data_IF_834319691775
#
_entry.id   IF_834319691775
#
_cell.length_a   1.000
_cell.length_b   1.000
_cell.length_c   1.000
_cell.angle_alpha   90.00
_cell.angle_beta   90.00
_cell.angle_gamma   90.00
#
_symmetry.space_group_name_H-M   'P 1'
#
loop_
_entity.id
_entity.type
_entity.pdbx_description
1 polymer ?
#
# COMPACT_ATOMS: atom_id res chain seq x y z
N UNK A 1 -26.86 -0.35 10.68
CA UNK A 1 -26.07 0.74 10.49
C UNK A 1 -26.30 1.49 9.92
N UNK A 2 -25.88 2.87 10.37
CA UNK A 2 -26.21 4.10 9.50
C UNK A 2 -25.26 4.44 8.36
N UNK A 3 -25.15 5.13 7.32
CA UNK A 3 -23.81 5.28 6.16
C UNK A 3 -24.20 6.76 7.29
N UNK A 4 -22.60 7.19 6.76
CA UNK A 4 -22.40 8.41 6.97
C UNK A 4 -22.57 9.59 6.20
N UNK A 5 -23.35 10.69 6.70
CA UNK A 5 -23.90 11.61 6.08
C UNK A 5 -23.30 12.57 4.88
N UNK A 6 -21.93 12.55 5.51
CA UNK A 6 -20.47 13.44 4.75
C UNK A 6 -20.53 12.49 3.70
N UNK A 7 -20.71 13.55 2.38
CA UNK A 7 -20.58 13.53 0.99
C UNK A 7 -18.72 12.64 0.85
N UNK A 8 -17.80 14.02 1.52
CA UNK A 8 -16.81 13.53 0.95
C UNK A 8 -16.04 12.07 1.62
N UNK A 9 -16.82 11.60 2.77
CA UNK A 9 -16.32 10.74 3.48
C UNK A 9 -16.87 9.31 2.73
N UNK A 10 -17.94 9.74 2.23
CA UNK A 10 -18.92 8.53 1.40
C UNK A 10 -18.01 8.11 0.05
N UNK A 11 -17.04 9.07 -0.25
CA UNK A 11 -16.49 8.79 -1.38
C UNK A 11 -15.26 8.64 -1.48
N UNK A 12 -14.19 8.69 0.03
CA UNK A 12 -13.77 7.94 0.26
C UNK A 12 -13.46 6.70 0.96
N UNK A 13 -14.56 6.36 1.46
CA UNK A 13 -15.46 4.52 1.74
C UNK A 13 -15.67 4.24 0.36
N UNK A 14 -16.06 5.15 -0.60
CA UNK A 14 -15.69 3.95 -2.12
C UNK A 14 -14.85 3.61 -2.14
N UNK A 15 -13.75 4.52 -2.32
CA UNK A 15 -12.33 4.74 -3.09
C UNK A 15 -11.64 4.02 -2.45
N UNK A 16 -11.85 3.62 -1.01
CA UNK A 16 -11.38 2.51 -0.38
C UNK A 16 -12.06 1.75 -0.88
N UNK A 17 -13.00 0.97 -0.81
CA UNK A 17 -13.61 -0.30 -1.30
C UNK A 17 -13.12 -0.95 -2.56
N UNK A 18 -12.81 0.34 -3.72
CA UNK A 18 -12.16 0.16 -4.55
C UNK A 18 -10.50 -0.31 -4.71
N UNK A 19 -9.84 0.18 -3.66
CA UNK A 19 -8.59 -0.08 -3.28
C UNK A 19 -8.68 -1.60 -3.18
N UNK A 20 -9.58 -2.11 -2.17
CA UNK A 20 -9.63 -3.29 -1.57
C UNK A 20 -10.13 -4.38 -2.77
N UNK A 21 -10.81 -3.96 -3.41
CA UNK A 21 -11.05 -5.34 -4.46
C UNK A 21 -9.61 -5.36 -5.36
N UNK A 22 -9.71 -4.29 -5.54
CA UNK A 22 -8.30 -4.23 -7.07
C UNK A 22 -6.84 -5.06 -6.33
N UNK A 23 -6.59 -4.45 -4.71
CA UNK A 23 -5.34 -4.69 -4.30
C UNK A 23 -5.55 -6.87 -4.57
N UNK A 24 -7.27 -7.29 -3.43
CA UNK A 24 -7.35 -8.20 -3.63
C UNK A 24 -7.29 -9.47 -4.70
N UNK A 25 -7.35 -8.67 -5.72
CA UNK A 25 -7.62 -8.85 -7.11
C UNK A 25 -5.87 -9.94 -7.41
N UNK A 26 -5.32 -8.29 -7.56
CA UNK A 26 -3.60 -8.59 -7.70
C UNK A 26 -2.88 -9.90 -6.92
N UNK A 27 -3.41 -9.75 -4.87
CA UNK A 27 -2.92 -10.76 -4.53
C UNK A 27 -3.47 -11.88 -4.94
N UNK A 28 -4.71 -12.19 -5.26
CA UNK A 28 -5.38 -13.72 -5.55
C UNK A 28 -4.34 -14.62 -7.03
N UNK A 29 -3.82 -12.99 -7.85
CA UNK A 29 -3.13 -13.56 -9.40
C UNK A 29 -2.06 -13.93 -8.58
N UNK A 30 -0.80 -13.36 -7.60
CA UNK A 30 0.21 -13.21 -7.47
C UNK A 30 0.23 -14.61 -6.76
N UNK A 31 -0.90 -15.04 -5.70
CA UNK A 31 -0.70 -16.40 -5.17
C UNK A 31 -0.67 -17.53 -6.28
N UNK A 32 -1.83 -17.49 -7.40
CA UNK A 32 -2.12 -18.43 -8.32
C UNK A 32 -0.77 -18.62 -9.13
N UNK A 33 0.28 -17.79 -8.95
CA UNK A 33 1.77 -17.63 -9.80
C UNK A 33 2.84 -18.38 -8.49
N UNK A 34 2.61 -18.51 -7.08
CA UNK A 34 3.48 -19.30 -6.75
C UNK A 34 4.25 -20.30 -6.49
N UNK A 35 3.56 -21.38 -7.31
CA UNK A 35 4.31 -22.48 -7.95
C UNK A 35 5.71 -22.17 -8.70
N UNK A 36 5.65 -21.50 -8.76
CA UNK A 36 6.97 -20.91 -10.10
C UNK A 36 8.42 -20.66 -9.33
N UNK A 37 7.43 -19.32 -8.37
CA UNK A 37 8.56 -18.13 -7.63
C UNK A 37 7.73 -18.38 -5.71
N UNK A 38 7.82 -19.25 -5.12
CA UNK A 38 6.91 -19.32 -4.01
C UNK A 38 7.03 -18.41 -2.97
N UNK A 39 8.55 -17.92 -2.53
CA UNK A 39 9.00 -16.73 -2.00
C UNK A 39 7.92 -15.50 -2.51
N UNK A 40 9.17 -14.98 -3.48
CA UNK A 40 8.81 -13.49 -3.95
C UNK A 40 7.03 -13.34 -4.37
N UNK A 41 6.43 -14.08 -4.45
CA UNK A 41 5.03 -14.13 -4.97
C UNK A 41 4.17 -14.37 -3.92
N UNK A 42 4.55 -14.69 -2.60
CA UNK A 42 4.20 -14.89 -0.95
C UNK A 42 4.08 -13.10 -0.25
N UNK A 43 5.65 -12.49 -0.64
CA UNK A 43 5.92 -11.75 -0.32
C UNK A 43 4.73 -10.42 -1.15
N UNK A 44 5.23 -10.32 -2.36
CA UNK A 44 4.32 -9.40 -3.09
C UNK A 44 2.52 -9.65 -3.20
N UNK A 45 2.05 -11.40 -3.11
CA UNK A 45 0.62 -11.22 -2.34
C UNK A 45 0.16 -10.79 -1.05
N UNK A 46 1.57 -11.01 -0.40
CA UNK A 46 0.95 -10.29 1.21
C UNK A 46 0.76 -8.77 1.07
N UNK A 47 1.47 -8.43 0.02
CA UNK A 47 1.48 -7.06 0.07
C UNK A 47 -0.06 -6.72 -0.38
N UNK A 48 0.07 -6.53 -1.25
CA UNK A 48 -1.37 -6.66 -2.03
C UNK A 48 -2.29 -6.87 -1.31
N UNK A 49 -2.50 -8.11 -0.15
CA UNK A 49 -3.63 -8.35 0.30
C UNK A 49 -4.06 -7.56 1.84
N UNK A 50 -2.67 -7.11 2.22
CA UNK A 50 -2.66 -6.37 3.54
C UNK A 50 -3.01 -5.11 3.07
N UNK A 51 -3.01 -4.28 2.07
CA UNK A 51 -3.84 -3.60 1.30
C UNK A 51 -4.77 -3.17 1.35
N UNK A 52 -5.49 -4.84 1.05
CA UNK A 52 -6.51 -5.27 0.22
C UNK A 52 -7.26 -4.70 1.52
N UNK A 53 -7.25 -5.75 2.83
CA UNK A 53 -7.40 -5.82 3.94
C UNK A 53 -8.00 -4.54 4.11
N UNK A 54 -6.70 -3.42 4.76
CA UNK A 54 -6.32 -2.08 4.93
C UNK A 54 -7.61 -1.00 4.20
N UNK A 55 -8.09 -1.17 3.22
CA UNK A 55 -9.11 -0.69 2.14
C UNK A 55 -10.54 -1.00 2.80
N UNK A 56 -10.66 -2.72 2.92
CA UNK A 56 -11.82 -3.10 3.32
C UNK A 56 -12.11 -2.14 4.47
N UNK A 57 -11.22 -2.02 5.54
CA UNK A 57 -11.52 -2.15 6.66
C UNK A 57 -11.65 -0.10 7.06
N UNK A 58 -10.81 0.48 5.73
CA UNK A 58 -10.96 1.81 5.49
C UNK A 58 -12.40 2.07 5.12
N UNK A 59 -12.96 1.51 4.58
CA UNK A 59 -14.69 1.68 3.65
C UNK A 59 -15.20 1.68 4.82
N UNK A 60 -14.96 0.87 5.60
CA UNK A 60 -16.05 0.17 7.02
C UNK A 60 -16.00 1.74 7.47
N UNK A 61 -14.69 2.17 8.00
CA UNK A 61 -14.60 2.77 9.47
C UNK A 61 -15.18 4.68 8.75
N UNK A 62 -14.55 4.96 7.03
CA UNK A 62 -15.31 5.91 6.59
C UNK A 62 -16.60 5.97 6.11
N UNK A 63 -17.31 4.61 5.74
CA UNK A 63 -18.66 4.68 5.40
C UNK A 63 -19.49 4.73 6.18
N UNK A 64 -19.72 4.28 7.40
CA UNK A 64 -20.41 4.20 8.57
C UNK A 64 -20.36 5.25 9.64
N UNK A 65 -21.84 5.33 9.78
CA UNK A 65 -21.51 6.03 11.26
C UNK A 65 -21.08 5.50 12.75
N UNK A 66 -20.03 5.55 13.17
CA UNK A 66 -19.31 4.91 14.52
C UNK A 66 -19.38 5.42 15.50
N UNK A 67 -19.53 5.37 16.61
CA UNK A 67 -19.51 6.26 17.59
C UNK A 67 -17.76 6.45 18.05
N UNK A 68 -17.29 7.49 18.62
CA UNK A 68 -15.97 8.17 18.63
C UNK A 68 -15.33 6.33 19.22
N UNK A 69 -15.94 5.78 20.14
CA UNK A 69 -14.58 4.08 20.67
C UNK A 69 -14.72 3.39 19.56
N UNK A 70 -15.67 2.92 18.89
CA UNK A 70 -16.12 2.21 17.73
C UNK A 70 -14.70 2.14 16.81
N UNK A 71 -14.69 3.63 16.22
CA UNK A 71 -14.01 4.23 15.25
C UNK A 71 -12.47 3.82 15.43
N UNK A 72 -12.52 3.91 16.73
CA UNK A 72 -10.65 4.04 17.32
C UNK A 72 -10.35 2.11 17.70
N UNK A 73 -11.28 1.57 17.71
CA UNK A 73 -11.40 0.13 18.48
C UNK A 73 -10.38 -0.43 16.91
N UNK A 74 -11.40 0.02 15.65
CA UNK A 74 -11.35 -0.21 14.23
C UNK A 74 -9.98 0.47 13.57
N UNK A 75 -9.64 1.88 14.10
CA UNK A 75 -8.87 2.24 13.29
C UNK A 75 -6.97 2.00 13.84
N UNK A 76 -7.05 1.16 15.07
CA UNK A 76 -5.85 0.73 15.69
C UNK A 76 -5.36 -0.73 14.66
N UNK A 77 -6.44 -2.10 14.12
CA UNK A 77 -5.93 -2.80 13.23
C UNK A 77 -5.35 -1.77 12.13
N UNK A 78 -6.36 -0.79 11.56
CA UNK A 78 -6.35 -0.96 10.16
C UNK A 78 -4.73 0.15 10.32
N UNK A 79 -4.39 1.10 11.42
CA UNK A 79 -3.05 1.38 11.18
C UNK A 79 -1.87 0.27 11.24
N UNK A 80 -2.27 -0.50 11.91
CA UNK A 80 -1.13 -1.90 12.03
C UNK A 80 -1.04 -2.68 10.53
N UNK A 81 -2.19 -2.44 10.10
CA UNK A 81 -2.36 -3.46 8.60
C UNK A 81 -1.18 -2.60 7.95
N UNK A 82 -1.97 -1.17 7.67
CA UNK A 82 -1.11 -0.08 6.65
C UNK A 82 0.79 -0.13 7.01
N UNK A 83 1.00 -0.54 8.14
CA UNK A 83 2.36 -0.23 8.32
C UNK A 83 3.13 -1.42 7.97
N UNK A 84 2.05 -3.12 7.86
CA UNK A 84 2.57 -3.95 8.00
C UNK A 84 2.50 -4.37 6.07
N UNK A 85 1.59 -3.66 5.72
CA UNK A 85 1.80 -3.20 4.20
C UNK A 85 3.39 -2.75 3.16
N UNK A 86 3.42 -1.67 4.16
CA UNK A 86 4.81 -0.94 3.87
C UNK A 86 6.17 -1.62 4.53
N UNK A 87 6.10 -2.70 5.53
CA UNK A 87 6.69 -3.01 5.47
C UNK A 87 6.80 -4.38 4.27
N UNK A 88 5.93 -4.82 4.29
CA UNK A 88 6.23 -6.25 3.02
C UNK A 88 6.35 -5.68 1.67
N UNK A 89 6.05 -4.11 1.24
CA UNK A 89 6.62 -3.63 0.32
C UNK A 89 8.06 -3.07 0.49
N UNK A 90 8.78 -2.88 1.54
CA UNK A 90 9.74 -2.63 1.56
C UNK A 90 10.63 -4.40 1.25
N UNK A 91 10.41 -4.62 2.15
CA UNK A 91 11.03 -6.42 1.84
C UNK A 91 11.33 -7.18 0.39
N UNK A 92 9.73 -6.48 -0.10
CA UNK A 92 9.72 -7.14 -2.20
C UNK A 92 10.46 -6.32 -2.37
N UNK A 93 10.97 -4.91 -2.47
CA UNK A 93 12.21 -4.02 -2.99
C UNK A 93 13.78 -4.24 -2.94
N UNK A 94 13.65 -4.72 -1.16
CA UNK A 94 15.14 -5.36 -0.62
C UNK A 94 15.49 -6.89 -1.48
N UNK A 95 14.42 -7.71 -1.53
CA UNK A 95 14.64 -8.99 -2.59
C UNK A 95 15.10 -8.68 -4.01
N UNK A 96 14.13 -8.04 -4.66
CA UNK A 96 13.91 -7.81 -6.00
C UNK A 96 15.62 -6.83 -6.18
N UNK A 97 16.12 -6.31 -5.68
CA UNK A 97 17.43 -5.33 -5.49
C UNK A 97 18.50 -6.68 -4.21
N UNK A 98 18.29 -7.13 -3.79
CA UNK A 98 19.52 -7.79 -2.71
C UNK A 98 19.49 -9.26 -2.95
N UNK A 99 18.18 -9.83 -3.57
CA UNK A 99 17.76 -11.40 -3.66
C UNK A 99 17.17 -11.84 -2.23
N UNK A 100 16.78 -13.00 -2.38
CA UNK A 100 15.96 -13.45 -1.62
C UNK A 100 16.71 -13.63 -0.02
N UNK A 101 18.10 -13.94 0.05
CA UNK A 101 18.52 -13.86 1.72
C UNK A 101 18.83 -12.78 2.23
N UNK A 102 18.81 -11.47 1.65
CA UNK A 102 18.87 -10.06 2.29
C UNK A 102 17.50 -9.79 2.43
N UNK A 103 16.25 -10.27 1.90
CA UNK A 103 15.12 -10.10 2.12
C UNK A 103 14.58 -10.37 3.55
N UNK A 104 15.12 -11.93 3.45
CA UNK A 104 14.29 -13.04 4.38
C UNK A 104 15.49 -12.51 6.02
N UNK A 105 16.70 -12.27 5.81
CA UNK A 105 16.94 -11.48 7.00
C UNK A 105 16.53 -10.21 7.41
N UNK A 106 16.21 -9.42 6.38
CA UNK A 106 15.29 -8.30 6.68
C UNK A 106 14.30 -8.14 7.38
N UNK A 107 13.22 -9.47 6.81
CA UNK A 107 11.97 -9.11 6.81
C UNK A 107 11.18 -9.25 8.86
N UNK A 108 12.27 -9.55 9.61
CA UNK A 108 11.92 -9.54 11.02
C UNK A 108 11.95 -8.09 11.49
N UNK A 109 13.27 -7.54 10.85
CA UNK A 109 13.03 -6.26 11.30
C UNK A 109 11.91 -5.03 10.95
N UNK A 110 11.88 -5.44 9.55
CA UNK A 110 10.79 -4.26 8.89
C UNK A 110 9.43 -5.01 9.66
N UNK A 111 8.66 -5.99 9.75
CA UNK A 111 7.95 -6.39 10.28
C UNK A 111 7.72 -5.57 12.09
N UNK A 112 8.89 -6.23 12.97
CA UNK A 112 8.83 -5.03 13.80
C UNK A 112 8.86 -3.94 14.08
N UNK A 113 9.37 -3.21 12.70
CA UNK A 113 9.34 -1.41 12.29
C UNK A 113 7.83 -0.92 12.16
N UNK A 114 7.54 -1.58 11.89
CA UNK A 114 5.38 -1.85 11.69
C UNK A 114 4.83 -1.83 12.99
N UNK A 115 5.53 -2.84 13.90
CA UNK A 115 4.74 -2.89 15.03
C UNK A 115 5.09 -1.53 15.95
N UNK A 116 6.38 -1.16 16.26
CA UNK A 116 7.22 -0.04 16.85
C UNK A 116 6.17 1.43 16.04
N UNK A 117 6.00 1.36 14.71
CA UNK A 117 5.45 2.74 14.72
C UNK A 117 3.86 2.59 15.12
N UNK A 118 2.78 1.61 14.77
CA UNK A 118 2.22 0.91 15.80
C UNK A 118 1.83 1.39 17.14
N UNK A 119 2.88 1.28 17.90
CA UNK A 119 2.74 1.49 19.21
C UNK A 119 3.21 2.94 19.24
N UNK A 120 4.48 3.67 18.62
CA UNK A 120 4.42 5.35 18.50
C UNK A 120 3.20 5.76 18.39
N UNK A 121 2.35 5.48 16.93
CA UNK A 121 1.29 6.04 16.53
C UNK A 121 0.34 6.15 17.73
N UNK A 122 0.11 5.55 18.52
CA UNK A 122 -1.05 5.43 19.88
C UNK A 122 -0.35 6.43 20.97
N UNK A 123 0.37 6.58 20.67
CA UNK A 123 1.51 7.37 22.12
C UNK A 123 1.47 9.06 21.78
N UNK A 124 1.80 9.40 20.61
CA UNK A 124 2.16 10.87 20.41
C UNK A 124 0.94 11.08 19.99
N UNK A 125 0.86 12.74 20.20
CA UNK A 125 -0.05 13.35 19.56
C UNK A 125 -0.33 13.39 18.35
N UNK A 126 1.14 13.61 17.24
CA UNK A 126 0.96 13.27 16.11
C UNK A 126 0.79 12.12 15.31
N UNK A 127 0.76 11.09 15.32
CA UNK A 127 0.58 9.48 15.09
C UNK A 127 0.50 9.14 13.80
N UNK A 128 0.06 10.24 13.25
CA UNK A 128 -0.30 9.97 11.48
C UNK A 128 0.83 10.54 10.73
N UNK A 129 1.64 11.56 11.39
CA UNK A 129 2.66 12.48 10.73
C UNK A 129 3.61 11.50 10.73
N UNK A 130 3.85 10.91 12.07
CA UNK A 130 4.78 9.36 11.95
C UNK A 130 4.83 8.17 11.11
N UNK A 131 3.18 7.70 10.70
CA UNK A 131 2.89 6.94 9.83
C UNK A 131 3.59 7.25 8.23
N UNK A 132 3.13 9.04 7.97
CA UNK A 132 3.37 9.15 6.49
C UNK A 132 5.41 9.21 6.80
N UNK A 133 5.98 9.38 7.62
CA UNK A 133 7.52 9.38 7.79
C UNK A 133 8.00 8.00 7.55
N UNK A 134 7.29 7.36 8.09
CA UNK A 134 7.87 5.76 8.44
C UNK A 134 7.03 5.18 6.65
N UNK A 135 6.37 5.64 5.75
CA UNK A 135 5.73 5.09 4.60
C UNK A 135 6.88 6.13 3.09
N UNK A 136 6.87 7.52 3.63
CA UNK A 136 8.06 8.12 2.84
C UNK A 136 9.15 7.20 2.81
N UNK A 137 9.79 7.23 3.65
CA UNK A 137 11.33 6.39 3.80
C UNK A 137 11.10 4.90 3.34
N UNK A 138 10.17 4.00 3.07
CA UNK A 138 10.23 3.20 2.53
C UNK A 138 9.69 2.98 0.92
N UNK A 139 9.03 3.81 0.54
CA UNK A 139 9.14 4.52 -0.65
C UNK A 139 10.23 4.61 -1.45
N UNK A 140 11.07 5.72 -0.90
CA UNK A 140 11.83 6.62 -1.31
C UNK A 140 13.00 5.83 -1.55
N UNK A 141 13.27 4.79 -0.49
CA UNK A 141 13.97 3.42 -0.60
C UNK A 141 13.59 2.47 -1.90
N UNK A 142 12.16 2.54 -2.26
CA UNK A 142 11.78 1.28 -3.16
C UNK A 142 11.70 2.57 -4.57
N UNK A 143 11.41 3.34 -4.44
CA UNK A 143 11.68 3.98 -5.92
C UNK A 143 12.97 4.37 -6.36
N UNK A 144 14.06 4.40 -5.29
CA UNK A 144 15.40 4.34 -5.56
C UNK A 144 15.97 2.87 -6.17
N UNK A 145 15.11 1.87 -5.60
CA UNK A 145 15.50 0.09 -5.97
C UNK A 145 15.22 0.47 -7.31
N UNK A 146 13.91 0.40 -7.33
CA UNK A 146 12.92 0.27 -8.70
C UNK A 146 14.11 0.96 -9.80
N UNK A 147 14.55 2.05 -9.80
CA UNK A 147 14.73 2.94 -10.57
C UNK A 147 16.46 2.48 -11.08
N UNK A 148 17.19 2.23 -10.01
CA UNK A 148 18.45 1.50 -10.26
C UNK A 148 18.71 0.23 -11.15
N UNK A 149 17.41 -0.57 -10.92
CA UNK A 149 17.45 -2.06 -11.39
C UNK A 149 16.47 -1.52 -13.05
N UNK A 150 16.11 -0.76 -12.93
CA UNK A 150 15.34 0.22 -14.12
C UNK A 150 17.03 0.59 -15.47
N UNK A 151 17.44 1.46 -14.59
CA UNK A 151 19.00 1.74 -15.16
C UNK A 151 20.17 0.52 -15.36
N UNK A 152 20.16 -0.49 -14.72
CA UNK A 152 20.74 -1.68 -15.13
C UNK A 152 20.49 -2.95 -16.08
N UNK A 153 18.62 -2.79 -16.31
CA UNK A 153 18.47 -3.70 -17.21
C UNK A 153 18.21 -4.44 -16.65
N UNK A 154 18.24 -5.22 -15.08
CA UNK A 154 18.75 -6.15 -14.36
C UNK A 154 17.28 -6.75 -13.40
N UNK A 155 15.78 -6.05 -13.94
CA UNK A 155 14.71 -6.51 -13.80
C UNK A 155 13.48 -5.84 -14.24
N UNK A 156 13.42 -6.81 -14.98
CA UNK A 156 11.57 -7.16 -16.08
C UNK A 156 10.45 -6.02 -15.76
N UNK A 157 9.92 -5.31 -16.01
CA UNK A 157 8.97 -4.37 -14.99
C UNK A 157 9.43 -3.53 -14.06
N UNK A 158 10.49 -3.34 -14.06
CA UNK A 158 11.43 -2.35 -13.08
C UNK A 158 11.07 -1.18 -13.36
N UNK A 159 10.32 -0.17 -14.94
CA UNK A 159 10.36 1.21 -15.40
C UNK A 159 8.67 1.11 -14.25
N UNK A 160 8.10 0.01 -14.54
CA UNK A 160 6.40 0.38 -14.07
C UNK A 160 6.64 -0.01 -12.52
N UNK A 161 7.70 -0.58 -11.91
CA UNK A 161 7.15 -0.97 -10.07
C UNK A 161 7.78 0.82 -10.31
N UNK A 162 8.88 1.28 -10.44
CA UNK A 162 9.31 2.65 -10.14
C UNK A 162 8.40 3.56 -10.81
N UNK A 163 7.68 3.75 -11.73
CA UNK A 163 6.50 4.60 -12.16
C UNK A 163 5.04 4.19 -10.67
N UNK A 164 4.84 3.18 -10.79
CA UNK A 164 3.70 2.64 -9.49
C UNK A 164 4.84 3.00 -8.29
N UNK A 165 5.61 3.26 -7.92
CA UNK A 165 6.15 3.45 -6.72
C UNK A 165 5.93 5.36 -6.49
N UNK A 166 6.18 5.82 -7.35
CA UNK A 166 6.06 7.14 -7.76
C UNK A 166 4.47 7.81 -7.43
N UNK A 167 3.85 7.36 -8.00
CA UNK A 167 2.55 7.47 -8.29
C UNK A 167 1.97 7.64 -7.01
N UNK A 168 2.32 6.00 -6.71
CA UNK A 168 2.10 6.29 -4.43
C UNK A 168 3.01 7.27 -3.60
N UNK A 169 3.93 7.91 -4.32
CA UNK A 169 4.22 9.02 -3.53
C UNK A 169 3.47 10.09 -3.52
N UNK A 170 3.02 10.50 -4.97
CA UNK A 170 2.33 11.39 -5.06
C UNK A 170 1.37 11.77 -4.32
N UNK A 171 0.54 10.14 -4.35
CA UNK A 171 -0.62 10.10 -3.52
C UNK A 171 -0.29 10.22 -2.09
N UNK A 172 0.30 9.28 -1.44
CA UNK A 172 0.42 10.31 0.12
C UNK A 172 0.83 11.44 0.09
N UNK A 173 1.41 12.51 -0.67
CA UNK A 173 2.00 13.80 -0.72
C UNK A 173 0.22 14.26 -0.76
N UNK A 174 -0.35 14.13 -1.94
CA UNK A 174 -2.24 14.59 -2.11
C UNK A 174 -2.53 14.15 -0.37
N UNK A 175 -2.70 13.08 0.25
CA UNK A 175 -3.42 12.74 1.18
C UNK A 175 -2.77 13.99 2.61
N UNK A 176 -1.64 14.17 2.08
CA UNK A 176 -0.91 15.18 3.63
C UNK A 176 -1.31 16.38 3.73
N UNK A 177 -1.96 16.70 2.46
CA UNK A 177 -2.27 18.28 2.10
C UNK A 177 -4.15 18.32 2.21
N UNK A 178 -4.66 19.59 2.56
CA UNK A 178 -5.98 19.78 2.07
C UNK A 178 -6.47 19.94 1.06
N UNK A 179 -6.05 19.29 -0.02
CA UNK A 179 -6.87 19.60 -1.20
C UNK A 179 -7.80 18.96 -1.25
N UNK A 180 -9.24 19.67 -1.96
CA UNK A 180 -10.70 19.60 -1.54
C UNK A 180 -11.03 19.84 -3.62
N UNK A 181 -11.37 19.07 -4.00
CA UNK A 181 -12.17 18.59 -5.67
C UNK A 181 -13.48 18.60 -5.73
N UNK A 182 -14.25 19.12 -6.74
CA UNK A 182 -15.41 18.45 -7.01
C UNK A 182 -14.96 17.52 -8.38
N UNK A 183 -15.17 16.70 -9.16
CA UNK A 183 -14.85 16.27 -10.00
C UNK A 183 -16.76 15.92 -10.50
N UNK A 184 -16.97 16.32 -11.85
CA UNK A 184 -18.41 15.95 -12.57
C UNK A 184 -19.60 15.96 -11.10
N UNK A 185 -19.30 16.70 -10.31
CA UNK A 185 -20.62 16.76 -9.29
C UNK A 185 -20.20 16.35 -8.14
N UNK A 186 -19.27 15.19 -8.20
CA UNK A 186 -19.32 14.34 -6.82
C UNK A 186 -17.46 15.12 -6.02
N UNK A 187 -17.63 15.53 -4.92
CA UNK A 187 -17.33 16.36 -3.96
C UNK A 187 -16.05 15.25 -3.06
N UNK A 188 -14.70 14.99 -3.68
CA UNK A 188 -13.02 14.37 -3.33
C UNK A 188 -12.41 15.19 -2.12
N UNK A 189 -12.03 14.86 -1.15
CA UNK A 189 -11.36 15.58 0.25
C UNK A 189 -9.92 14.69 -0.89
N UNK A 190 -8.81 15.21 0.35
CA UNK A 190 -7.32 14.77 0.19
C UNK A 190 -7.10 13.11 0.27
N UNK A 191 -8.27 12.44 1.08
CA UNK A 191 -8.24 11.24 1.27
C UNK A 191 -8.92 10.50 -0.43
N UNK A 192 -9.74 10.75 -0.41
CA UNK A 192 -10.79 10.52 -2.01
C UNK A 192 -9.59 10.69 -3.00
N UNK A 193 -9.02 11.63 -2.82
CA UNK A 193 -8.06 11.98 -4.51
C UNK A 193 -6.94 11.23 -3.93
N UNK A 194 -6.32 11.36 -3.24
CA UNK A 194 -5.25 10.00 -2.52
C UNK A 194 -5.20 8.46 -2.97
N UNK A 195 -7.36 8.30 -2.63
CA UNK A 195 -6.74 7.10 -3.20
C UNK A 195 -6.80 7.01 -4.77
N UNK A 196 -7.72 7.66 -5.57
CA UNK A 196 -8.15 7.54 -7.19
C UNK A 196 -6.68 7.50 -7.54
N UNK A 197 -5.23 8.11 -6.79
CA UNK A 197 -3.83 8.79 -7.37
C UNK A 197 -3.19 7.08 -7.26
N UNK A 198 -3.47 6.36 -6.08
CA UNK A 198 -2.97 5.69 -5.81
C UNK A 198 -3.68 3.95 -6.84
N UNK A 199 -4.90 4.07 -6.68
CA UNK A 199 -5.49 3.12 -7.83
C UNK A 199 -4.91 3.09 -8.93
N UNK A 200 -4.45 4.27 -9.61
CA UNK A 200 -3.84 4.54 -11.08
C UNK A 200 -1.78 3.76 -11.09
N UNK A 201 -2.01 4.03 -10.27
CA UNK A 201 -0.72 3.13 -9.34
C UNK A 201 -0.39 1.57 -9.28
N UNK A 202 -1.51 1.06 -8.79
CA UNK A 202 -1.82 -0.52 -8.59
C UNK A 202 -1.38 -1.30 -10.02
N UNK A 203 -2.11 -1.11 -10.77
CA UNK A 203 -1.57 -1.68 -11.95
C UNK A 203 -0.31 -1.34 -12.65
N UNK A 204 0.59 -0.52 -12.56
CA UNK A 204 1.69 -0.71 -12.71
C UNK A 204 2.53 -1.42 -11.64
N UNK A 205 2.26 -1.24 -10.75
CA UNK A 205 2.82 -2.21 -9.69
C UNK A 205 2.46 -4.02 -10.02
N UNK A 206 1.39 -4.17 -10.59
CA UNK A 206 1.31 -5.60 -10.77
C UNK A 206 1.87 -5.73 -12.23
N UNK A 207 1.63 -5.04 -13.39
CA UNK A 207 2.28 -5.35 -14.11
C UNK A 207 4.20 -5.57 -14.02
N UNK A 208 4.53 -4.59 -13.53
CA UNK A 208 5.93 -5.03 -13.09
C UNK A 208 6.75 -6.07 -12.49
N UNK A 209 5.32 -6.16 -11.67
CA UNK A 209 5.70 -7.89 -10.67
C UNK A 209 5.08 -8.86 -12.03
N UNK A 210 4.34 -8.76 -12.54
CA UNK A 210 3.79 -10.14 -13.59
C UNK A 210 5.48 -10.16 -14.47
N UNK A 211 5.71 -8.97 -14.96
CA UNK A 211 7.42 -9.34 -16.09
C UNK A 211 8.19 -9.66 -15.40
N UNK A 212 8.57 -9.67 -13.92
CA UNK A 212 9.52 -10.17 -13.34
C UNK A 212 9.34 -11.64 -12.74
N UNK A 213 8.08 -11.80 -12.72
CA UNK A 213 7.83 -13.56 -12.28
C UNK A 213 7.53 -14.28 -13.43
N UNK A 214 7.25 -13.92 -14.98
CA UNK A 214 7.36 -14.33 -16.31
C UNK A 214 8.84 -14.78 -16.80
N UNK A 215 9.59 -13.62 -16.44
CA UNK A 215 10.55 -14.13 -16.84
C UNK A 215 11.66 -14.43 -16.26
N UNK A 216 11.56 -14.91 -15.31
CA UNK A 216 12.40 -15.47 -14.00
C UNK A 216 12.42 -17.10 -14.44
N UNK A 217 13.84 -17.87 -15.03
CA UNK A 217 13.49 -19.31 -15.26
C UNK A 217 12.70 -20.10 -13.88
N UNK A 218 12.21 -20.93 -14.43
CA UNK A 218 11.81 -21.89 -13.56
C UNK A 218 12.94 -22.67 -12.71
N UNK A 219 13.40 -22.24 -11.53
CA UNK A 219 14.37 -22.66 -10.38
C UNK A 219 14.56 -23.95 -9.88
#
# INVERSE_FOLDING_TARGET
MQIIASPTERTTAATDALIAAISLRYAAELIGRRPRHSWKASVWAGTFATLGLSGALGAVVHGLELSPRRREILWRPLTLILGVTVALFAVGAVGDLLGERAARRALPGLLLSAGGLYVASQRLQRGFLIFIIYEAAAMLFALGAYARLAQAGRFDGAQQMAAGVLISIIAASIQSSSLELTIFGVPLDHNGLFHIVQIAGLPLLAAGLRAALDSQPES
#
